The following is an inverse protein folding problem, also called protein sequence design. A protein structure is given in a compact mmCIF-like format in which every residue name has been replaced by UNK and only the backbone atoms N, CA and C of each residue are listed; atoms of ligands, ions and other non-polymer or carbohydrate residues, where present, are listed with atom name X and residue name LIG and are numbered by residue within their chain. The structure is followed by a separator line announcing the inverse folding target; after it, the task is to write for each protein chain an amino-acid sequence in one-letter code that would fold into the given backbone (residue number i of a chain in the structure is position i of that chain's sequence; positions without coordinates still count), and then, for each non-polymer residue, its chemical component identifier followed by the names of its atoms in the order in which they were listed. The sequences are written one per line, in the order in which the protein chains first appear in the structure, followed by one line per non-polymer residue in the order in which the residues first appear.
data_IF_671822786826
#
_entry.id   IF_671822786826
#
_cell.length_a   1.000
_cell.length_b   1.000
_cell.length_c   1.000
_cell.angle_alpha   90.00
_cell.angle_beta   90.00
_cell.angle_gamma   90.00
#
_symmetry.space_group_name_H-M   'P 1'
#
loop_
_entity.id
_entity.type
_entity.pdbx_description
1 polymer ?
#
# COMPACT_ATOMS: atom_id res chain seq x y z
N UNK A 1 -57.21 -33.64 10.66
CA UNK A 1 -56.87 -33.30 9.42
C UNK A 1 -55.78 -31.80 9.98
N UNK A 2 -54.19 -31.79 10.19
CA UNK A 2 -54.13 -30.56 10.53
C UNK A 2 -53.24 -30.46 9.59
N UNK A 3 -52.94 -29.36 8.21
CA UNK A 3 -52.36 -28.85 7.35
C UNK A 3 -51.35 -27.88 7.91
N UNK A 4 -50.23 -28.20 7.98
CA UNK A 4 -48.91 -27.63 8.97
C UNK A 4 -48.27 -26.76 7.04
N UNK A 5 -48.53 -25.83 6.95
CA UNK A 5 -47.43 -25.02 5.87
C UNK A 5 -46.38 -24.92 6.38
N UNK A 6 -45.38 -25.11 5.76
CA UNK A 6 -44.16 -24.90 5.82
C UNK A 6 -43.84 -23.41 4.79
N UNK A 7 -43.42 -22.86 5.40
CA UNK A 7 -42.96 -21.08 4.39
C UNK A 7 -41.52 -21.61 4.78
N UNK A 8 -41.07 -21.57 2.84
CA UNK A 8 -39.37 -21.55 2.95
C UNK A 8 -38.90 -20.38 3.26
N UNK A 9 -38.59 -19.27 3.43
CA UNK A 9 -37.37 -18.12 3.21
C UNK A 9 -36.79 -18.27 2.29
N UNK A 10 -36.66 -17.95 1.17
CA UNK A 10 -35.34 -17.71 -0.19
C UNK A 10 -35.18 -16.69 0.41
N UNK A 11 -33.66 -16.36 1.14
CA UNK A 11 -32.97 -15.32 1.31
C UNK A 11 -32.38 -15.02 -0.10
N UNK A 12 -32.16 -14.62 -0.77
CA UNK A 12 -31.63 -13.90 -2.22
C UNK A 12 -30.57 -13.63 -1.77
N UNK A 13 -28.99 -13.73 -1.39
CA UNK A 13 -28.00 -12.82 -0.98
C UNK A 13 -27.19 -12.53 -2.70
N UNK A 14 -27.44 -10.72 -2.34
CA UNK A 14 -27.43 -10.56 -3.96
C UNK A 14 -25.71 -10.41 -3.34
N UNK A 15 -25.01 -11.30 -4.11
CA UNK A 15 -23.52 -10.90 -4.47
C UNK A 15 -23.40 -9.98 -5.55
N UNK A 16 -23.12 -8.72 -4.65
CA UNK A 16 -23.04 -7.65 -5.55
C UNK A 16 -21.15 -7.58 -6.20
N UNK A 17 -21.16 -7.73 -7.28
CA UNK A 17 -20.23 -7.69 -7.96
C UNK A 17 -19.79 -5.94 -8.45
N UNK A 18 -19.10 -5.58 -7.35
CA UNK A 18 -18.76 -4.27 -7.32
C UNK A 18 -17.15 -4.44 -7.69
N UNK A 19 -16.90 -4.04 -8.98
CA UNK A 19 -15.85 -4.58 -9.49
C UNK A 19 -15.07 -2.77 -9.45
N UNK A 20 -15.31 -2.10 -8.86
CA UNK A 20 -14.01 -0.81 -8.20
C UNK A 20 -13.31 -1.15 -6.93
N UNK A 21 -12.27 -1.27 -7.23
CA UNK A 21 -10.95 -1.61 -5.99
C UNK A 21 -11.32 -0.08 -5.40
N UNK A 22 -12.00 -0.54 -4.53
CA UNK A 22 -11.85 0.71 -3.18
C UNK A 22 -10.52 0.98 -2.64
N UNK A 23 -10.29 2.50 -2.94
CA UNK A 23 -8.88 2.87 -2.34
C UNK A 23 -8.50 2.72 -1.17
N UNK A 24 -7.51 2.70 -0.75
CA UNK A 24 -6.99 1.71 1.26
C UNK A 24 -7.54 3.85 1.81
N UNK A 25 -7.93 3.09 2.53
CA UNK A 25 -7.65 4.39 3.46
C UNK A 25 -6.77 5.05 4.44
N UNK A 26 -6.10 6.29 4.69
CA UNK A 26 -4.91 6.25 5.78
C UNK A 26 -4.64 5.54 6.81
N UNK A 27 -3.85 4.79 6.74
CA UNK A 27 -3.26 3.92 7.97
C UNK A 27 -3.87 2.20 7.48
N UNK A 28 -4.57 2.44 6.17
CA UNK A 28 -4.84 1.19 5.60
C UNK A 28 -3.91 0.57 4.78
N UNK A 29 -3.61 -1.05 4.18
CA UNK A 29 -2.50 -1.50 3.59
C UNK A 29 -2.56 -1.36 2.10
N UNK A 30 -1.92 -1.96 1.47
CA UNK A 30 -2.09 -1.64 -0.34
C UNK A 30 -0.90 -2.62 -0.42
N UNK A 31 -1.29 -3.14 -1.97
CA UNK A 31 -0.94 -3.35 -3.04
C UNK A 31 -0.74 -3.19 -4.26
N UNK A 32 0.28 -3.32 -5.15
CA UNK A 32 0.56 -3.02 -6.08
C UNK A 32 -0.32 -3.98 -7.20
N UNK A 33 -1.42 -3.45 -8.04
CA UNK A 33 -2.77 -4.33 -8.94
C UNK A 33 -2.09 -4.56 -10.50
N UNK A 34 -1.95 -3.28 -10.46
CA UNK A 34 -1.28 -3.09 -12.23
C UNK A 34 -0.29 -2.09 -12.51
N UNK A 35 0.44 -2.05 -13.53
CA UNK A 35 1.68 -1.27 -14.49
C UNK A 35 1.31 -1.35 -15.89
N UNK A 36 0.76 -0.01 -16.00
CA UNK A 36 0.48 0.17 -17.21
C UNK A 36 1.92 1.34 -17.24
N UNK A 37 2.46 1.54 -18.29
CA UNK A 37 3.77 2.20 -18.56
C UNK A 37 3.43 4.02 -17.95
N UNK A 38 2.04 3.78 -18.09
CA UNK A 38 2.17 5.92 -17.50
C UNK A 38 1.21 5.63 -16.01
N UNK A 39 0.31 4.31 -15.49
CA UNK A 39 -0.57 4.53 -13.96
C UNK A 39 -0.16 3.61 -13.13
N UNK A 40 0.08 3.69 -12.03
CA UNK A 40 -0.16 2.47 -11.08
C UNK A 40 -1.48 2.19 -10.37
N UNK A 41 -1.64 1.62 -9.71
CA UNK A 41 -3.24 0.99 -9.39
C UNK A 41 -2.74 0.41 -8.10
N UNK A 42 -3.32 1.13 -7.07
CA UNK A 42 -2.95 0.21 -5.48
C UNK A 42 -4.33 0.00 -5.37
N UNK A 43 -4.30 -1.51 -4.93
CA UNK A 43 -5.82 -2.19 -4.16
C UNK A 43 -5.12 -2.76 -2.45
N UNK A 44 -6.24 -1.81 -1.98
CA UNK A 44 -6.52 -2.09 -0.31
C UNK A 44 -6.28 -3.51 -0.04
N UNK A 45 -5.53 -4.17 0.59
CA UNK A 45 -5.51 -5.41 1.45
C UNK A 45 -5.21 -5.55 2.47
N UNK A 46 -5.15 -6.91 3.25
CA UNK A 46 -5.22 -6.84 4.91
C UNK A 46 -3.62 -6.70 5.31
N UNK A 47 -3.39 -5.58 6.20
CA UNK A 47 -2.03 -5.32 6.22
C UNK A 47 -1.08 -6.40 7.17
N UNK A 48 -1.76 -7.74 7.37
CA UNK A 48 -1.46 -8.84 7.43
C UNK A 48 -0.67 -9.73 6.53
N UNK A 49 -1.29 -9.35 5.76
CA UNK A 49 -1.32 -10.14 4.22
C UNK A 49 0.27 -9.89 3.70
N UNK A 50 1.25 -10.67 3.28
CA UNK A 50 2.08 -10.64 2.66
C UNK A 50 2.07 -9.97 1.11
N UNK A 51 1.57 -9.82 0.67
CA UNK A 51 1.87 -8.49 -0.32
C UNK A 51 0.91 -7.28 0.05
N UNK A 52 0.79 -7.12 1.25
CA UNK A 52 0.66 -6.17 2.04
C UNK A 52 1.78 -4.74 2.10
N UNK A 53 2.87 -4.37 0.94
CA UNK A 53 4.22 -3.98 1.12
C UNK A 53 3.80 -2.51 1.10
N UNK A 54 2.76 -1.85 1.25
CA UNK A 54 2.87 -0.55 1.39
C UNK A 54 1.38 0.05 2.54
N UNK A 55 1.70 1.42 2.59
CA UNK A 55 0.15 1.73 3.56
C UNK A 55 0.06 2.96 3.25
N UNK A 56 -0.86 3.40 3.86
CA UNK A 56 -1.27 5.10 3.42
C UNK A 56 -1.19 5.56 4.65
N UNK A 57 -0.02 6.65 4.07
CA UNK A 57 0.35 7.65 5.40
C UNK A 57 -0.52 8.79 5.55
N UNK A 58 -0.71 9.14 4.17
CA UNK A 58 -1.47 10.46 4.39
C UNK A 58 -2.27 10.64 2.97
N UNK A 59 -3.54 11.33 3.26
CA UNK A 59 -4.50 11.72 1.99
C UNK A 59 -4.65 13.09 1.55
N UNK A 60 -3.98 13.72 0.47
CA UNK A 60 -3.66 14.89 0.67
C UNK A 60 -4.46 15.22 -0.70
N UNK A 61 -4.86 16.61 -0.60
CA UNK A 61 -5.69 17.34 -1.72
C UNK A 61 -5.06 18.20 -2.29
N UNK A 62 -4.84 18.53 -3.60
CA UNK A 62 -4.55 19.24 -3.81
C UNK A 62 -2.77 19.72 -3.27
N UNK A 63 -2.36 19.07 -2.61
CA UNK A 63 -1.05 19.31 -2.58
C UNK A 63 0.09 18.39 -2.87
N UNK A 64 0.95 17.77 -2.96
CA UNK A 64 2.45 17.17 -2.53
C UNK A 64 2.40 15.97 -1.36
N UNK A 65 2.70 15.20 -1.74
CA UNK A 65 3.13 14.24 -0.14
C UNK A 65 4.15 15.05 0.46
N UNK A 66 4.26 14.22 1.68
CA UNK A 66 5.11 15.32 2.95
C UNK A 66 6.67 14.76 2.23
N UNK A 67 7.86 15.78 2.75
CA UNK A 67 8.71 15.10 2.82
C UNK A 67 9.85 13.70 2.80
N UNK A 68 9.77 13.46 1.60
CA UNK A 68 10.32 12.14 1.88
C UNK A 68 10.32 10.87 0.72
N UNK A 69 10.46 9.87 0.65
CA UNK A 69 10.44 8.76 -0.62
C UNK A 69 8.95 8.01 -0.50
N UNK A 70 8.03 8.93 -0.63
CA UNK A 70 6.48 8.54 -0.26
C UNK A 70 6.28 7.88 -2.26
N UNK A 71 5.87 6.50 -2.41
CA UNK A 71 5.01 6.55 -3.63
C UNK A 71 3.69 7.09 -3.91
N UNK A 72 3.61 8.38 -4.57
CA UNK A 72 2.66 9.32 -4.57
C UNK A 72 1.48 8.46 -5.36
N UNK A 73 0.51 8.24 -5.37
CA UNK A 73 -0.88 8.37 -6.60
C UNK A 73 -1.82 9.07 -6.82
N UNK A 74 -2.05 9.22 -7.52
CA UNK A 74 -3.22 10.57 -8.05
C UNK A 74 -4.48 9.62 -8.09
N UNK A 75 -5.58 9.58 -7.42
CA UNK A 75 -6.71 9.50 -8.53
C UNK A 75 -8.09 10.55 -8.21
N UNK A 76 -9.20 9.94 -9.22
CA UNK A 76 -9.85 11.07 -9.24
C UNK A 76 -9.52 12.53 -10.04
N UNK A 77 -10.59 12.84 -10.43
CA UNK A 77 -10.10 13.97 -11.53
C UNK A 77 -12.20 14.73 -11.30
N UNK A 78 -12.66 15.22 -10.06
CA UNK A 78 -13.32 16.22 -9.50
C UNK A 78 -13.48 16.97 -10.42
N UNK A 79 -14.13 18.05 -11.10
CA UNK A 79 -13.92 19.48 -11.26
C UNK A 79 -14.00 20.45 -9.89
N UNK A 80 -15.01 19.88 -9.26
CA UNK A 80 -14.86 20.69 -7.87
C UNK A 80 -13.96 20.18 -6.77
N UNK A 81 -13.70 19.36 -6.87
CA UNK A 81 -12.21 19.15 -5.85
C UNK A 81 -10.97 18.87 -5.99
N UNK A 82 -10.65 19.19 -7.28
CA UNK A 82 -9.45 18.55 -7.58
C UNK A 82 -9.14 17.19 -7.31
N UNK A 83 -7.81 16.60 -7.57
CA UNK A 83 -6.91 15.64 -7.27
C UNK A 83 -6.56 15.19 -5.82
N UNK A 84 -6.88 14.01 -5.65
CA UNK A 84 -6.78 13.63 -4.32
C UNK A 84 -5.32 12.67 -4.36
N UNK A 85 -4.09 13.07 -3.81
CA UNK A 85 -3.05 12.08 -3.58
C UNK A 85 -2.78 11.44 -2.65
N UNK A 86 -2.35 10.08 -3.21
CA UNK A 86 -2.51 9.16 -1.92
C UNK A 86 -0.67 9.28 -1.61
N UNK A 87 -0.42 9.21 -0.40
CA UNK A 87 0.65 9.07 0.07
C UNK A 87 1.34 7.77 0.33
N UNK A 88 2.41 6.67 0.13
CA UNK A 88 2.67 5.64 0.39
C UNK A 88 3.51 5.52 0.69
N UNK A 89 3.79 4.64 2.13
CA UNK A 89 5.44 4.50 2.34
C UNK A 89 5.09 2.86 2.82
N UNK A 90 6.40 2.57 2.37
CA UNK A 90 6.66 1.00 2.37
C UNK A 90 6.32 0.18 4.19
N UNK A 91 5.50 -0.49 3.99
CA UNK A 91 4.92 -1.21 4.86
C UNK A 91 5.84 -2.40 5.33
N UNK A 92 7.12 -2.51 5.46
CA UNK A 92 8.18 -3.78 5.79
C UNK A 92 8.59 -3.33 7.04
N UNK A 93 8.98 -5.18 7.59
CA UNK A 93 10.16 -5.47 8.34
C UNK A 93 11.45 -5.50 8.28
N UNK A 94 12.34 -5.42 9.02
CA UNK A 94 13.43 -6.00 8.99
C UNK A 94 13.56 -7.91 8.94
N UNK A 95 14.58 -7.48 7.80
CA UNK A 95 14.18 -9.28 7.07
C UNK A 95 13.49 -9.38 5.74
N UNK A 96 13.04 -8.77 6.15
CA UNK A 96 12.10 -8.89 4.35
C UNK A 96 12.53 -8.72 3.53
N UNK A 97 12.27 -9.78 2.50
CA UNK A 97 13.45 -9.44 1.17
C UNK A 97 12.35 -8.71 -0.04
N UNK A 98 12.98 -7.46 -0.85
CA UNK A 98 11.79 -7.23 -1.82
C UNK A 98 12.19 -7.60 -3.42
N UNK A 99 11.34 -7.50 -4.32
CA UNK A 99 11.76 -7.36 -5.60
C UNK A 99 11.25 -5.96 -6.17
N UNK A 100 12.59 -5.16 -6.77
CA UNK A 100 12.03 -3.98 -7.19
C UNK A 100 11.62 -3.77 -8.18
N UNK A 101 10.71 -3.52 -9.13
CA UNK A 101 10.09 -3.37 -10.76
C UNK A 101 9.16 -2.00 -10.68
N UNK A 102 10.69 -1.78 -12.34
CA UNK A 102 10.45 -0.11 -11.97
C UNK A 102 10.45 0.76 -10.56
N UNK A 103 9.53 1.77 -10.28
CA UNK A 103 9.62 2.76 -8.84
C UNK A 103 8.94 1.51 -8.00
N UNK A 104 9.07 0.26 -7.70
CA UNK A 104 7.54 -0.10 -6.53
C UNK A 104 8.88 -1.17 -5.97
N UNK A 105 8.23 -1.71 -5.01
CA UNK A 105 8.71 -2.92 -4.98
C UNK A 105 7.68 -4.28 -4.42
N UNK A 106 8.09 -5.23 -4.45
CA UNK A 106 7.04 -6.39 -3.93
C UNK A 106 7.87 -7.37 -3.24
N UNK A 107 7.20 -7.81 -1.88
CA UNK A 107 7.76 -8.19 -0.86
C UNK A 107 7.57 -9.89 -1.59
N UNK A 108 8.68 -10.53 -1.47
CA UNK A 108 9.00 -12.02 -2.33
C UNK A 108 9.65 -12.87 -0.90
N UNK A 109 10.12 -14.40 -2.09
CA UNK A 109 10.99 -15.17 -0.56
C UNK A 109 12.43 -14.47 -0.75
N UNK A 110 13.59 -14.80 0.12
CA UNK A 110 14.64 -13.72 -0.13
C UNK A 110 15.81 -14.65 -0.85
N UNK A 111 16.25 -14.57 -2.21
CA UNK A 111 17.13 -15.58 -2.78
C UNK A 111 17.72 -14.06 -3.68
N UNK A 112 18.44 -15.01 -5.10
CA UNK A 112 19.57 -13.96 -5.66
C UNK A 112 18.60 -12.95 -6.38
N UNK A 113 19.02 -11.90 -6.65
CA UNK A 113 18.54 -10.48 -6.83
C UNK A 113 17.27 -10.28 -6.49
N UNK A 114 17.27 -10.65 -4.82
CA UNK A 114 16.23 -9.81 -3.61
C UNK A 114 17.06 -8.42 -3.25
N UNK A 115 16.47 -7.94 -2.61
CA UNK A 115 17.43 -6.66 -2.21
C UNK A 115 16.62 -7.06 -0.29
N UNK A 116 17.25 -7.00 1.07
CA UNK A 116 16.62 -7.43 1.89
C UNK A 116 16.65 -5.65 2.93
N UNK A 117 15.15 -5.63 3.94
CA UNK A 117 15.36 -4.62 4.50
C UNK A 117 16.59 -5.06 5.59
N UNK A 118 17.37 -4.76 5.89
CA UNK A 118 18.70 -4.33 6.86
C UNK A 118 18.20 -4.20 8.42
N UNK A 119 17.17 -2.74 8.01
CA UNK A 119 16.81 -2.31 8.99
C UNK A 119 15.95 -1.16 8.98
N UNK A 120 14.91 -0.74 10.45
CA UNK A 120 13.99 0.07 10.02
C UNK A 120 14.22 0.84 11.37
N UNK A 121 14.04 2.32 11.41
CA UNK A 121 14.34 3.00 12.75
C UNK A 121 13.14 3.91 12.62
N UNK A 122 12.63 3.63 13.23
CA UNK A 122 11.17 4.69 13.94
C UNK A 122 11.79 5.78 14.64
N UNK A 123 10.87 6.91 14.17
CA UNK A 123 11.21 8.38 14.79
C UNK A 123 12.11 9.28 14.73
N UNK A 124 12.95 8.45 13.22
CA UNK A 124 13.99 9.13 12.85
C UNK A 124 13.67 9.26 11.12
N UNK A 125 13.82 10.12 10.54
CA UNK A 125 14.18 10.58 9.04
C UNK A 125 15.48 10.77 8.73
N UNK A 126 16.50 9.71 9.06
CA UNK A 126 17.97 10.26 8.16
C UNK A 126 18.63 9.25 7.30
N UNK A 127 18.96 9.68 6.20
CA UNK A 127 19.91 8.35 5.31
C UNK A 127 21.00 8.32 5.88
N UNK A 128 21.99 8.59 6.79
CA UNK A 128 23.46 8.44 7.15
C UNK A 128 22.80 7.27 8.27
N UNK A 129 21.86 7.08 8.39
CA UNK A 129 21.32 5.83 9.20
C UNK A 129 21.94 4.50 8.45
N UNK A 130 21.55 4.57 7.31
CA UNK A 130 21.95 3.57 6.42
C UNK A 130 23.36 3.58 5.39
N UNK A 131 24.61 3.54 6.15
CA UNK A 131 26.27 3.71 5.16
C UNK A 131 26.32 2.47 4.10
N UNK A 132 26.38 2.98 3.34
CA UNK A 132 26.52 2.04 2.09
C UNK A 132 25.15 1.22 1.83
N UNK A 133 23.91 1.23 2.10
CA UNK A 133 22.53 0.82 1.87
C UNK A 133 22.06 2.00 0.46
N UNK A 134 21.04 1.27 0.34
CA UNK A 134 19.80 2.42 -0.36
C UNK A 134 18.98 2.83 1.36
N UNK A 135 18.38 3.68 0.85
CA UNK A 135 17.61 4.22 2.26
C UNK A 135 16.21 4.66 1.24
N UNK A 136 14.98 4.84 2.11
CA UNK A 136 13.68 5.34 2.53
C UNK A 136 13.32 5.81 3.44
N UNK A 137 13.27 7.04 3.21
CA UNK A 137 13.22 8.24 4.75
C UNK A 137 11.99 8.97 4.46
N UNK A 138 11.07 8.78 5.51
CA UNK A 138 9.63 9.49 5.69
C UNK A 138 9.37 10.44 6.86
N UNK A 139 8.95 11.61 6.56
CA UNK A 139 8.78 12.57 7.62
C UNK A 139 7.21 12.59 8.15
N UNK A 140 5.99 11.41 7.24
CA UNK A 140 5.12 11.33 8.68
C UNK A 140 4.55 9.81 7.43
N UNK A 141 4.30 8.18 8.53
CA UNK A 141 5.14 8.36 10.08
C UNK A 141 6.88 9.11 9.91
N UNK A 142 7.44 9.58 10.78
CA UNK A 142 9.11 9.62 10.78
C UNK A 142 9.71 8.21 11.06
N UNK A 143 10.27 7.47 9.85
CA UNK A 143 10.83 6.58 10.01
C UNK A 143 12.33 6.60 8.68
N UNK A 144 12.99 5.75 9.03
CA UNK A 144 14.17 5.17 8.39
C UNK A 144 14.00 3.53 8.01
N UNK A 145 14.09 3.29 6.56
CA UNK A 145 14.51 2.17 6.18
C UNK A 145 15.54 2.01 5.46
N UNK A 146 16.92 0.88 5.64
CA UNK A 146 17.78 0.41 5.00
C UNK A 146 17.48 -0.57 4.28
N UNK A 147 18.29 -0.24 3.28
CA UNK A 147 17.50 -1.82 1.92
C UNK A 147 19.07 -1.89 1.43
N UNK A 148 19.67 -3.62 1.28
CA UNK A 148 20.56 -4.15 0.94
C UNK A 148 20.93 -3.38 -0.55
N UNK A 149 21.57 -3.46 -1.17
CA UNK A 149 22.02 -3.15 -2.37
C UNK A 149 22.25 -4.61 -3.28
#
# INVERSE_FOLDING_TARGET
VKLTALLAALTLTLAGCSGWHEQAGVGECAKQVDVNDTSVNMAEVDCASDEAVYRVSSRERRTMCPTGDYLDESSGRSRKTGRTRYCYVLNVREGDCLKATNQYFQRVACGAGTRKVTKVVEGESDRSLCPGEDSRTYSQPVRTICISR
#
